data_IF_590476698237
#
_entry.id   IF_590476698237
#
_cell.length_a   1.000
_cell.length_b   1.000
_cell.length_c   1.000
_cell.angle_alpha   90.00
_cell.angle_beta   90.00
_cell.angle_gamma   90.00
#
_symmetry.space_group_name_H-M   'P 1'
#
loop_
_entity.id
_entity.type
_entity.pdbx_description
1 polymer ?
#
# COMPACT_ATOMS: atom_id res chain seq x y z
N UNK A 1 -21.22 14.99 8.42
CA UNK A 1 -19.66 13.99 7.68
C UNK A 1 -20.09 12.88 8.74
N UNK A 2 -20.07 11.80 8.01
CA UNK A 2 -20.02 10.04 8.69
C UNK A 2 -18.61 10.31 9.31
N UNK A 3 -18.29 10.39 10.46
CA UNK A 3 -16.97 9.94 11.39
C UNK A 3 -16.76 8.29 10.90
N UNK A 4 -15.55 8.25 9.71
CA UNK A 4 -15.65 6.53 9.42
C UNK A 4 -14.66 6.24 10.45
N UNK A 5 -14.52 5.91 11.46
CA UNK A 5 -14.57 5.28 12.57
C UNK A 5 -14.05 3.92 12.06
N UNK A 6 -12.96 3.00 11.98
CA UNK A 6 -12.82 1.84 11.79
C UNK A 6 -13.34 1.17 12.83
N UNK A 7 -14.33 -0.11 12.85
CA UNK A 7 -15.12 -0.57 13.67
C UNK A 7 -13.13 -1.62 14.79
N UNK A 8 -14.05 -1.46 16.16
CA UNK A 8 -13.46 -2.17 16.63
C UNK A 8 -12.43 -3.57 16.42
N UNK A 9 -12.97 -4.49 16.37
CA UNK A 9 -12.91 -5.21 15.32
C UNK A 9 -11.74 -5.52 14.32
N UNK A 10 -11.78 -4.35 13.50
CA UNK A 10 -11.24 -4.05 12.41
C UNK A 10 -9.74 -3.17 13.20
N UNK A 11 -9.36 -2.39 14.30
CA UNK A 11 -8.77 -2.06 14.79
C UNK A 11 -7.77 -3.17 15.58
N UNK A 12 -8.32 -3.69 16.20
CA UNK A 12 -7.77 -5.35 17.24
C UNK A 12 -6.86 -6.04 16.12
N UNK A 13 -7.65 -6.38 15.13
CA UNK A 13 -6.99 -7.32 14.00
C UNK A 13 -6.19 -6.47 13.26
N UNK A 14 -5.58 -5.61 12.79
CA UNK A 14 -5.02 -4.46 12.75
C UNK A 14 -3.65 -4.47 13.82
N UNK A 15 -3.79 -4.17 14.52
CA UNK A 15 -2.74 -4.21 15.79
C UNK A 15 -2.07 -5.80 15.81
N UNK A 16 -3.09 -6.50 15.81
CA UNK A 16 -2.79 -7.83 15.54
C UNK A 16 -1.67 -8.09 14.75
N UNK A 17 -1.79 -8.02 13.69
CA UNK A 17 -1.47 -8.60 12.22
C UNK A 17 0.03 -7.64 12.71
N UNK A 18 0.28 -6.69 12.81
CA UNK A 18 1.19 -5.72 13.10
C UNK A 18 2.65 -5.91 14.25
N UNK A 19 1.53 -6.35 15.34
CA UNK A 19 2.73 -6.69 16.10
C UNK A 19 3.01 -8.03 16.10
N UNK A 20 2.14 -9.05 15.46
CA UNK A 20 2.52 -10.54 15.22
C UNK A 20 3.26 -11.02 13.84
N UNK A 21 2.93 -10.27 13.06
CA UNK A 21 2.74 -11.26 11.57
C UNK A 21 4.38 -10.00 10.75
N UNK A 22 4.50 -9.35 10.85
CA UNK A 22 5.19 -7.99 10.06
C UNK A 22 5.05 -6.65 10.49
N UNK A 23 6.47 -6.05 10.56
CA UNK A 23 6.99 -4.89 11.07
C UNK A 23 6.02 -4.31 10.24
N UNK A 24 5.90 -2.90 10.64
CA UNK A 24 5.23 -1.41 9.63
C UNK A 24 5.74 -1.44 8.67
N UNK A 25 7.07 -1.43 9.03
CA UNK A 25 8.70 -0.79 8.19
C UNK A 25 8.40 -1.57 6.97
N UNK A 26 8.61 -3.02 7.47
CA UNK A 26 8.87 -4.22 6.28
C UNK A 26 7.85 -4.23 5.11
N UNK A 27 6.55 -4.09 6.04
CA UNK A 27 5.22 -3.85 5.18
C UNK A 27 5.29 -2.58 4.28
N UNK A 28 5.63 -1.84 4.82
CA UNK A 28 5.74 -0.63 3.93
C UNK A 28 6.82 -0.92 2.83
N UNK A 29 8.03 -1.22 3.11
CA UNK A 29 9.65 -1.80 1.52
C UNK A 29 8.67 -2.61 0.79
N UNK A 30 7.79 -3.71 0.95
CA UNK A 30 7.03 -4.66 0.70
C UNK A 30 6.11 -3.82 -0.26
N UNK A 31 4.82 -3.06 -0.30
CA UNK A 31 4.34 -2.35 -0.75
C UNK A 31 4.89 -1.13 -1.91
N UNK A 32 5.49 -0.85 -1.17
CA UNK A 32 6.47 -0.01 -2.48
C UNK A 32 7.32 -0.76 -3.68
N UNK A 33 7.91 -1.59 -3.24
CA UNK A 33 8.23 -2.47 -3.99
C UNK A 33 7.09 -2.98 -5.10
N UNK A 34 6.16 -3.54 -4.77
CA UNK A 34 5.06 -3.89 -5.88
C UNK A 34 4.60 -2.66 -6.38
N UNK A 35 4.25 -1.38 -5.71
CA UNK A 35 4.16 0.02 -6.89
C UNK A 35 4.87 -0.10 -7.65
N UNK A 36 6.41 -0.20 -7.19
CA UNK A 36 7.85 0.12 -8.24
C UNK A 36 7.49 -0.72 -9.65
N UNK A 37 7.17 -2.01 -9.26
CA UNK A 37 6.84 -2.62 -10.35
C UNK A 37 5.79 -2.66 -11.03
N UNK A 38 4.86 -2.39 -10.87
CA UNK A 38 3.24 -1.86 -11.32
C UNK A 38 3.86 -0.65 -12.24
N UNK A 39 4.51 -0.02 -11.72
CA UNK A 39 4.95 1.18 -12.26
C UNK A 39 5.54 1.41 -13.50
N UNK A 40 6.73 0.19 -13.15
CA UNK A 40 7.81 -0.24 -14.30
C UNK A 40 7.15 -0.72 -15.41
N UNK A 41 5.86 -1.67 -15.49
CA UNK A 41 5.46 -2.46 -16.03
C UNK A 41 4.19 -1.50 -17.17
N UNK A 42 3.86 -0.41 -16.77
CA UNK A 42 2.98 0.85 -17.03
C UNK A 42 4.19 1.34 -18.07
N UNK A 43 4.75 1.74 -17.66
CA UNK A 43 5.97 2.78 -18.66
C UNK A 43 6.59 1.76 -19.54
N UNK A 44 6.72 0.05 -19.38
CA UNK A 44 7.42 -0.62 -20.07
C UNK A 44 5.96 -1.15 -21.41
N UNK A 45 4.58 -0.31 -21.42
CA UNK A 45 3.40 -0.74 -22.02
C UNK A 45 3.29 -2.00 -22.17
N UNK A 46 3.50 -2.76 -20.81
CA UNK A 46 2.81 -4.53 -20.87
C UNK A 46 1.26 -4.64 -21.13
N UNK A 47 0.67 -5.31 -22.11
CA UNK A 47 -0.67 -5.03 -22.56
C UNK A 47 -1.77 -5.49 -21.38
N UNK A 48 -0.94 -6.15 -20.68
CA UNK A 48 -2.31 -6.21 -19.77
C UNK A 48 -2.88 -5.54 -18.71
N UNK A 49 -1.29 -4.87 -18.12
CA UNK A 49 -1.40 -3.61 -17.49
C UNK A 49 -2.03 -2.62 -17.86
N UNK A 50 -1.93 -2.03 -19.53
CA UNK A 50 -2.71 -1.17 -20.01
C UNK A 50 -3.72 -1.32 -20.32
N UNK A 51 -4.96 -2.46 -20.14
CA UNK A 51 -6.05 -2.84 -20.23
C UNK A 51 -6.83 -2.43 -18.63
N UNK A 52 -5.80 -2.00 -17.53
CA UNK A 52 -6.51 -2.44 -16.29
C UNK A 52 -5.70 -0.46 -16.07
N UNK A 53 -4.96 0.27 -16.57
CA UNK A 53 -5.10 1.38 -16.36
C UNK A 53 -5.55 1.88 -15.38
N UNK A 54 -6.87 2.18 -15.40
CA UNK A 54 -7.60 3.40 -14.32
C UNK A 54 -7.77 2.22 -13.22
N UNK A 55 -7.81 1.26 -13.13
CA UNK A 55 -7.73 0.62 -11.92
C UNK A 55 -6.39 0.55 -11.13
N UNK A 56 -5.48 0.20 -12.18
CA UNK A 56 -4.04 0.71 -11.26
C UNK A 56 -4.32 1.48 -11.02
N UNK A 57 -4.09 2.89 -11.40
CA UNK A 57 -3.87 4.67 -10.73
C UNK A 57 -4.77 4.48 -9.54
N UNK A 58 -5.61 3.82 -9.26
CA UNK A 58 -6.31 3.72 -7.77
C UNK A 58 -5.53 3.00 -6.92
N UNK A 59 -5.65 1.53 -7.02
CA UNK A 59 -4.69 1.00 -6.62
C UNK A 59 -3.14 1.54 -6.21
N UNK A 60 -2.74 1.84 -7.50
CA UNK A 60 -1.15 2.64 -6.76
C UNK A 60 -1.04 3.63 -6.32
N UNK A 61 -2.28 4.54 -5.81
CA UNK A 61 -2.44 5.50 -5.28
C UNK A 61 -2.46 5.43 -3.53
N UNK A 62 -3.76 4.43 -3.47
CA UNK A 62 -3.62 3.42 -2.07
C UNK A 62 -2.57 2.34 -1.46
N UNK A 63 -1.57 1.92 -2.38
CA UNK A 63 -0.64 1.40 -2.19
C UNK A 63 0.44 2.25 -1.58
N UNK A 64 0.82 3.60 -2.03
CA UNK A 64 1.73 4.47 -1.79
C UNK A 64 1.26 5.00 -0.40
N UNK A 65 -0.22 5.82 0.04
CA UNK A 65 -0.91 6.26 1.19
C UNK A 65 -0.06 5.16 2.23
N UNK A 66 -0.59 3.77 1.76
CA UNK A 66 -0.54 2.84 3.14
C UNK A 66 0.83 2.95 3.51
N UNK A 67 1.52 2.45 2.58
CA UNK A 67 3.29 2.73 2.72
C UNK A 67 3.54 3.98 3.71
N UNK A 68 3.52 4.69 3.41
CA UNK A 68 3.50 6.16 4.14
C UNK A 68 2.84 6.59 5.75
N UNK A 69 1.71 6.13 5.59
CA UNK A 69 1.59 5.64 6.89
C UNK A 69 1.99 4.77 7.94
N UNK A 70 2.69 3.53 7.29
CA UNK A 70 3.05 2.43 7.72
C UNK A 70 4.82 2.96 8.23
N UNK A 71 5.45 3.91 7.34
CA UNK A 71 6.78 4.23 7.33
C UNK A 71 6.75 5.62 6.55
N UNK A 72 6.66 6.69 7.26
CA UNK A 72 6.21 7.93 6.92
C UNK A 72 7.51 8.70 6.90
N UNK A 73 8.84 8.24 7.37
CA UNK A 73 9.99 8.55 7.01
C UNK A 73 10.94 7.43 6.11
N UNK A 74 10.81 8.09 4.47
CA UNK A 74 11.32 6.95 3.74
C UNK A 74 12.85 6.79 3.80
N UNK A 75 13.79 8.55 4.44
CA UNK A 75 14.98 8.58 3.62
C UNK A 75 16.17 8.50 4.97
N UNK A 76 15.44 8.07 6.67
CA UNK A 76 16.11 8.26 8.06
C UNK A 76 16.94 7.12 7.91
N UNK A 77 16.94 5.48 7.46
CA UNK A 77 17.80 4.37 7.17
C UNK A 77 18.86 4.77 6.67
#
# INVERSE_FOLDING_TARGET
MSTNTLSKEAQTRLTDFFNNTIEPESMAKALRQVNYILALGVIREDETLQQEIIKLENSFYWLNELAEILNPYLDVE
#
